data_IF_924612001125
#
_entry.id   IF_924612001125
#
_cell.length_a   1.000
_cell.length_b   1.000
_cell.length_c   1.000
_cell.angle_alpha   90.00
_cell.angle_beta   90.00
_cell.angle_gamma   90.00
#
_symmetry.space_group_name_H-M   'P 1'
#
loop_
_entity.id
_entity.type
_entity.pdbx_description
1 polymer ?
#
# COMPACT_ATOMS: atom_id res chain seq x y z
N UNK A 1 -4.62 -28.41 -3.44
CA UNK A 1 -4.49 -27.26 -2.73
C UNK A 1 -4.50 -26.04 -3.72
N UNK A 2 -5.76 -24.80 -3.66
CA UNK A 2 -5.04 -23.81 -4.46
C UNK A 2 -4.34 -23.12 -3.85
N UNK A 3 -3.20 -22.18 -5.20
CA UNK A 3 -1.86 -21.55 -4.65
C UNK A 3 -1.96 -19.88 -4.89
N UNK A 4 -1.81 -19.78 -3.18
CA UNK A 4 -1.88 -18.19 -2.85
C UNK A 4 -1.17 -17.55 -3.89
N UNK A 5 -1.89 -16.26 -4.38
CA UNK A 5 -0.99 -15.25 -5.35
C UNK A 5 -1.14 -13.88 -4.87
N UNK A 6 0.14 -13.08 -4.62
CA UNK A 6 0.34 -11.90 -3.98
C UNK A 6 0.81 -11.01 -5.23
N UNK A 7 0.12 -9.97 -5.18
CA UNK A 7 0.85 -9.14 -6.63
C UNK A 7 1.75 -8.04 -5.25
N UNK A 8 2.95 -7.82 -5.96
CA UNK A 8 3.68 -6.78 -5.11
C UNK A 8 4.09 -5.60 -6.04
N UNK A 9 3.68 -4.34 -5.96
CA UNK A 9 3.33 -3.01 -6.40
C UNK A 9 4.70 -2.28 -5.43
N UNK A 10 6.48 -1.90 -5.90
CA UNK A 10 7.28 -1.28 -5.69
C UNK A 10 7.34 0.33 -5.85
N UNK A 11 7.50 0.85 -5.08
CA UNK A 11 8.59 2.40 -5.50
C UNK A 11 7.66 3.44 -6.56
N UNK A 12 6.24 3.78 -6.73
CA UNK A 12 5.53 3.59 -7.38
C UNK A 12 5.96 5.22 -7.93
N UNK A 13 6.39 5.96 -7.20
CA UNK A 13 6.67 7.37 -7.51
C UNK A 13 5.60 7.98 -8.49
N UNK A 14 4.03 7.91 -7.95
CA UNK A 14 3.26 8.88 -9.02
C UNK A 14 2.60 7.58 -10.08
N UNK A 15 2.99 6.70 -10.42
CA UNK A 15 2.81 5.71 -11.49
C UNK A 15 2.20 4.39 -11.10
N UNK A 16 0.85 5.15 -10.79
CA UNK A 16 -0.44 4.55 -10.40
C UNK A 16 -1.53 4.76 -10.61
N UNK A 17 -2.46 4.45 -11.59
CA UNK A 17 -3.90 4.50 -12.14
C UNK A 17 -5.03 3.71 -12.52
N UNK A 18 -5.68 4.05 -13.12
CA UNK A 18 -6.81 3.25 -13.38
C UNK A 18 -6.30 1.91 -14.08
N UNK A 19 -5.16 1.95 -15.32
CA UNK A 19 -4.91 0.39 -15.53
C UNK A 19 -4.27 -0.31 -14.86
N UNK A 20 -3.68 0.23 -13.92
CA UNK A 20 -2.83 -0.92 -12.76
C UNK A 20 -4.02 -1.44 -12.23
N UNK A 21 -5.29 -1.09 -12.05
CA UNK A 21 -6.43 -1.67 -11.30
C UNK A 21 -6.88 -3.19 -12.27
N UNK A 22 -7.37 -2.34 -14.06
CA UNK A 22 -7.72 -2.99 -14.90
C UNK A 22 -6.56 -4.54 -15.00
N UNK A 23 -5.36 -4.15 -14.69
CA UNK A 23 -4.30 -5.31 -14.71
C UNK A 23 -4.69 -6.11 -13.66
N UNK A 24 -4.76 -5.72 -11.94
CA UNK A 24 -5.13 -6.33 -10.66
C UNK A 24 -6.14 -7.28 -11.02
N UNK A 25 -7.48 -7.00 -11.97
CA UNK A 25 -8.71 -7.43 -12.33
C UNK A 25 -8.46 -8.68 -13.28
N UNK A 26 -7.59 -8.50 -14.21
CA UNK A 26 -7.06 -9.72 -14.81
C UNK A 26 -6.24 -10.55 -14.49
N UNK A 27 -5.16 -9.75 -13.42
CA UNK A 27 -4.45 -11.20 -12.83
C UNK A 27 -4.48 -11.67 -11.83
N UNK A 28 -6.16 -11.25 -11.15
CA UNK A 28 -6.94 -11.87 -9.77
C UNK A 28 -6.04 -12.31 -8.82
N UNK A 29 -5.29 -11.48 -8.00
CA UNK A 29 -4.36 -11.79 -6.82
C UNK A 29 -5.43 -11.91 -5.91
N UNK A 30 -5.09 -12.76 -4.97
CA UNK A 30 -5.55 -12.86 -3.85
C UNK A 30 -5.48 -11.69 -2.49
N UNK A 31 -4.42 -11.08 -2.98
CA UNK A 31 -4.08 -9.26 -2.30
C UNK A 31 -3.17 -8.83 -2.76
N UNK A 32 -3.11 -7.64 -2.67
CA UNK A 32 -1.57 -6.51 -2.87
C UNK A 32 -1.16 -5.98 -1.95
N UNK A 33 -0.09 -6.26 -2.18
CA UNK A 33 1.19 -5.28 -1.06
C UNK A 33 1.74 -4.31 -1.69
N UNK A 34 1.45 -3.27 -1.55
CA UNK A 34 2.81 -1.54 -2.19
C UNK A 34 3.59 -1.57 -1.05
N UNK A 35 4.51 -1.34 -1.48
CA UNK A 35 5.51 -0.90 -0.61
C UNK A 35 6.42 0.07 -1.45
N UNK A 36 6.91 1.09 -0.45
CA UNK A 36 7.75 2.00 -1.12
C UNK A 36 7.21 3.49 -1.06
N UNK A 37 7.95 4.39 -2.28
CA UNK A 37 7.63 5.76 -2.40
C UNK A 37 6.22 5.70 -3.29
N UNK A 38 4.99 6.14 -2.80
CA UNK A 38 3.91 6.22 -3.47
C UNK A 38 4.06 7.49 -4.49
N UNK A 39 4.60 8.50 -4.67
CA UNK A 39 4.46 9.86 -4.50
C UNK A 39 4.53 11.02 -4.11
N UNK A 40 6.00 10.99 -3.60
CA UNK A 40 6.49 12.55 -2.57
C UNK A 40 5.44 13.04 -2.00
N UNK A 41 4.33 12.30 -1.28
CA UNK A 41 3.44 13.53 -0.54
C UNK A 41 2.15 13.40 -1.23
N UNK A 42 1.94 13.12 -2.25
CA UNK A 42 0.54 13.42 -2.98
C UNK A 42 -0.51 12.37 -3.03
N UNK A 43 -2.14 12.88 -2.45
CA UNK A 43 -2.60 11.85 -2.02
C UNK A 43 -3.75 11.01 -2.98
N UNK A 44 -3.23 10.86 -4.44
CA UNK A 44 -4.55 10.46 -5.45
C UNK A 44 -3.82 9.49 -5.23
N UNK A 45 -2.72 8.69 -5.50
CA UNK A 45 -2.56 7.09 -5.06
C UNK A 45 -3.09 6.20 -3.87
N UNK A 46 -3.32 7.16 -2.54
CA UNK A 46 -4.06 6.40 -1.52
C UNK A 46 -4.90 6.76 -1.89
N UNK A 47 -6.07 7.28 -2.50
CA UNK A 47 -7.46 7.29 -3.16
C UNK A 47 -7.74 6.41 -3.93
N UNK A 48 -6.36 6.36 -5.02
CA UNK A 48 -6.60 4.46 -5.91
C UNK A 48 -6.95 3.66 -5.42
N UNK A 49 -5.76 3.49 -4.38
CA UNK A 49 -5.88 2.48 -3.39
C UNK A 49 -7.27 1.97 -2.56
N UNK A 50 -7.83 2.96 -2.11
CA UNK A 50 -8.75 2.44 -1.43
C UNK A 50 -10.20 2.04 -1.79
N UNK A 51 -9.84 1.92 -3.75
CA UNK A 51 -11.19 1.98 -4.27
C UNK A 51 -11.14 -0.14 -4.34
N UNK A 52 -9.84 0.09 -4.00
CA UNK A 52 -9.92 -1.67 -4.65
C UNK A 52 -10.14 -2.19 -3.57
N UNK A 53 -11.37 -3.76 -4.56
CA UNK A 53 -12.22 -4.55 -3.21
C UNK A 53 -11.24 -5.63 -2.47
N UNK A 54 -9.74 -5.84 -3.25
CA UNK A 54 -9.32 -6.57 -2.72
C UNK A 54 -8.39 -6.67 -1.76
N UNK A 55 -8.33 -7.26 -0.40
CA UNK A 55 -7.13 -6.81 0.29
C UNK A 55 -6.13 -6.23 -0.02
N UNK A 56 -5.91 -5.36 0.64
CA UNK A 56 -4.43 -4.07 0.17
C UNK A 56 -4.09 -4.10 1.78
N UNK A 57 -2.43 -4.09 1.65
CA UNK A 57 -1.16 -3.50 2.54
C UNK A 57 -0.34 -2.98 2.18
N UNK A 58 -0.83 -1.71 2.45
CA UNK A 58 0.56 -0.69 2.29
C UNK A 58 1.85 -0.06 3.10
N UNK A 59 2.92 -0.14 2.89
CA UNK A 59 4.17 0.44 3.73
C UNK A 59 4.68 1.13 2.70
N UNK A 60 4.44 2.66 3.34
CA UNK A 60 5.42 3.53 2.74
C UNK A 60 6.73 3.65 3.13
N UNK A 61 7.60 4.39 1.92
CA UNK A 61 8.74 4.52 1.96
C UNK A 61 9.47 5.67 2.51
N UNK A 62 10.87 6.19 2.41
CA UNK A 62 11.38 7.35 3.26
C UNK A 62 11.02 8.85 2.27
N UNK A 63 10.61 8.67 0.62
CA UNK A 63 10.34 9.51 -0.01
C UNK A 63 8.53 10.23 0.63
N UNK A 64 7.95 9.31 1.16
CA UNK A 64 6.33 10.06 1.27
C UNK A 64 6.51 10.62 2.31
N UNK A 65 7.79 11.02 3.31
CA UNK A 65 7.57 11.94 3.91
C UNK A 65 8.00 13.62 3.19
N UNK A 66 8.23 13.87 2.01
CA UNK A 66 8.37 14.37 1.08
C UNK A 66 9.50 15.43 1.80
N UNK A 67 9.65 16.94 0.87
CA UNK A 67 11.09 17.56 1.51
C UNK A 67 9.97 18.18 2.85
N UNK A 68 9.37 18.07 4.00
CA UNK A 68 8.71 18.43 4.74
C UNK A 68 9.28 18.01 6.06
N UNK A 69 10.33 18.43 6.66
CA UNK A 69 10.77 18.17 8.29
C UNK A 69 9.93 18.21 9.20
N UNK A 70 8.61 19.07 9.23
CA UNK A 70 7.40 19.03 10.11
C UNK A 70 6.75 17.60 10.21
N UNK A 71 7.00 16.49 9.28
CA UNK A 71 6.11 14.64 9.36
C UNK A 71 4.80 15.18 9.11
N UNK A 72 4.33 16.51 8.57
CA UNK A 72 2.69 16.59 8.44
C UNK A 72 2.18 16.01 7.07
N UNK A 73 3.06 15.83 6.08
CA UNK A 73 3.39 15.54 4.72
C UNK A 73 2.77 13.53 4.74
N UNK A 74 3.96 13.00 5.88
CA UNK A 74 3.85 11.94 6.07
C UNK A 74 2.08 11.77 6.47
N UNK A 75 1.99 12.72 7.99
CA UNK A 75 0.76 12.12 8.70
C UNK A 75 -0.48 12.18 7.40
N UNK A 76 0.13 13.07 6.82
CA UNK A 76 -1.75 13.46 5.67
C UNK A 76 -1.67 11.86 4.76
N UNK A 77 -0.23 11.36 4.43
CA UNK A 77 -0.46 9.89 3.66
C UNK A 77 -1.71 8.89 4.79
N UNK A 78 -0.49 8.58 6.01
CA UNK A 78 -1.17 7.73 6.52
C UNK A 78 -2.60 8.13 6.78
N UNK A 79 -3.02 8.88 7.19
CA UNK A 79 -4.47 9.50 7.13
C UNK A 79 -5.51 8.73 6.06
N UNK A 80 -4.88 9.33 4.99
CA UNK A 80 -5.29 8.94 3.51
C UNK A 80 -5.62 7.57 3.30
N UNK A 81 -4.00 6.92 3.64
CA UNK A 81 -4.34 5.05 3.56
C UNK A 81 -5.23 4.36 4.57
N UNK A 82 -5.66 5.10 5.98
CA UNK A 82 -6.14 4.78 6.94
C UNK A 82 -5.70 3.16 7.40
N UNK A 83 -6.83 2.68 7.48
CA UNK A 83 -6.87 1.05 7.61
C UNK A 83 -5.38 0.12 6.72
N UNK A 84 -5.28 0.72 5.58
CA UNK A 84 -4.47 0.15 4.15
C UNK A 84 -2.86 0.39 5.06
N UNK A 85 -2.64 1.86 5.66
CA UNK A 85 -1.75 1.50 6.08
C UNK A 85 -1.01 0.57 7.05
N UNK A 86 -0.15 -0.11 7.14
CA UNK A 86 0.62 -1.05 7.70
C UNK A 86 2.09 -1.09 8.46
N UNK A 87 2.73 0.06 8.20
CA UNK A 87 4.30 -0.16 8.35
C UNK A 87 4.60 -0.55 9.66
N UNK A 88 4.01 -0.57 10.97
CA UNK A 88 4.27 -0.66 12.42
C UNK A 88 3.24 -1.52 12.84
N UNK A 89 2.53 -2.58 12.03
CA UNK A 89 1.15 -3.30 12.63
C UNK A 89 0.79 -4.71 11.53
N UNK A 90 0.38 -4.96 12.15
CA UNK A 90 -0.11 -6.30 11.58
C UNK A 90 -1.35 -6.13 10.82
N UNK A 91 -0.99 -6.37 9.68
CA UNK A 91 -2.35 -6.30 8.91
C UNK A 91 -2.93 -7.97 8.38
N UNK A 92 -3.82 -8.85 9.24
CA UNK A 92 -4.22 -9.81 8.78
C UNK A 92 -5.45 -9.91 7.39
N UNK A 93 -5.35 -10.16 6.62
CA UNK A 93 -6.20 -10.20 5.28
C UNK A 93 -7.05 -10.79 5.14
N UNK A 94 -8.59 -10.42 5.19
CA UNK A 94 -9.60 -11.79 5.40
C UNK A 94 -9.62 -12.59 3.95
N UNK A 95 -8.85 -13.27 4.25
CA UNK A 95 -9.22 -14.62 2.95
C UNK A 95 -8.19 -15.89 3.38
N UNK A 96 -8.06 -16.79 2.61
CA UNK A 96 -7.46 -17.87 2.93
C UNK A 96 -6.05 -17.86 3.15
N UNK A 97 -5.11 -17.54 3.69
CA UNK A 97 -3.60 -18.14 4.50
C UNK A 97 -2.96 -16.68 4.07
N UNK A 98 -3.56 -15.59 3.43
CA UNK A 98 -2.08 -14.43 3.41
C UNK A 98 -2.74 -13.54 4.51
N UNK A 99 -1.23 -13.63 5.82
CA UNK A 99 -0.75 -12.42 6.61
C UNK A 99 0.37 -11.70 6.04
N UNK A 100 -0.15 -10.14 6.11
CA UNK A 100 1.22 -9.33 6.08
C UNK A 100 1.40 -8.52 6.93
N UNK A 101 2.65 -9.05 6.94
CA UNK A 101 4.01 -8.57 8.43
C UNK A 101 4.59 -7.31 8.35
N UNK A 102 5.07 -6.24 8.74
CA UNK A 102 6.09 -5.81 8.65
C UNK A 102 6.88 -5.69 9.65
N UNK A 103 8.44 -5.62 9.79
CA UNK A 103 8.69 -5.65 11.32
C UNK A 103 8.97 -3.85 11.47
N UNK A 104 9.03 -3.76 12.61
CA UNK A 104 9.13 -2.47 13.29
C UNK A 104 10.53 -2.07 13.65
N UNK A 105 11.04 -1.60 12.16
CA UNK A 105 12.37 -1.15 12.73
C UNK A 105 12.85 0.39 13.34
N UNK A 106 13.20 -0.06 14.80
CA UNK A 106 12.77 0.77 16.00
C UNK A 106 14.04 2.22 15.32
N UNK A 107 13.49 3.54 15.52
CA UNK A 107 14.37 4.29 15.33
C UNK A 107 15.90 4.20 16.60
#
# INVERSE_FOLDING_TARGET
>A
MADLRIAIAGDLHGAWDHSDHALLASLKPDALLVVGDLSDGQQRIPALLRQLTLPVACILGNHDTGKDASGRTLQRQIEALGPLHCGWSLRQCSGPRASIWRCRVRP
#
